data_IF_579678461245
#
_entry.id   IF_579678461245
#
_cell.length_a   1.000
_cell.length_b   1.000
_cell.length_c   1.000
_cell.angle_alpha   90.00
_cell.angle_beta   90.00
_cell.angle_gamma   90.00
#
_symmetry.space_group_name_H-M   'P 1'
#
loop_
_entity.id
_entity.type
_entity.pdbx_description
1 polymer ?
#
# COMPACT_ATOMS: atom_id res chain seq x y z
N UNK A 1 -12.43 -12.82 28.66
CA UNK A 1 -12.66 -13.15 26.96
C UNK A 1 -11.70 -12.65 25.93
N UNK A 2 -11.22 -13.46 25.24
CA UNK A 2 -10.23 -12.99 24.31
C UNK A 2 -10.80 -11.71 23.10
N UNK A 3 -10.91 -10.90 22.90
CA UNK A 3 -12.03 -9.89 21.71
C UNK A 3 -11.78 -10.40 20.37
N UNK A 4 -12.95 -10.16 19.64
CA UNK A 4 -13.30 -10.58 18.47
C UNK A 4 -12.01 -10.30 17.42
N UNK A 5 -11.11 -8.89 18.07
CA UNK A 5 -10.04 -8.76 17.11
C UNK A 5 -8.80 -9.75 17.32
N UNK A 6 -8.47 -9.82 18.90
CA UNK A 6 -8.11 -11.12 19.61
C UNK A 6 -7.65 -12.48 18.44
N UNK A 7 -9.12 -13.05 18.51
CA UNK A 7 -9.26 -13.98 18.50
C UNK A 7 -9.32 -14.68 16.60
N UNK A 8 -9.37 -13.12 15.81
CA UNK A 8 -9.04 -13.08 14.29
C UNK A 8 -7.50 -13.20 14.24
N UNK A 9 -6.96 -12.62 14.59
CA UNK A 9 -5.32 -12.22 14.54
C UNK A 9 -5.33 -14.12 14.71
N UNK A 10 -5.32 -14.47 16.18
CA UNK A 10 -4.66 -15.74 16.65
C UNK A 10 -5.08 -16.63 15.03
N UNK A 11 -6.38 -16.67 14.63
CA UNK A 11 -6.71 -17.69 14.00
C UNK A 11 -5.62 -17.53 12.12
N UNK A 12 -5.23 -16.03 12.30
CA UNK A 12 -4.59 -16.37 10.81
C UNK A 12 -3.10 -16.53 11.11
N UNK A 13 -2.69 -16.33 12.58
CA UNK A 13 -1.72 -16.87 12.52
C UNK A 13 -1.32 -18.50 12.99
N UNK A 14 -2.10 -19.09 13.77
CA UNK A 14 -2.00 -20.26 13.51
C UNK A 14 -2.21 -21.10 11.91
N UNK A 15 -2.12 -20.10 11.12
CA UNK A 15 -2.41 -21.05 9.67
C UNK A 15 -0.74 -20.16 9.29
N UNK A 16 0.04 -21.04 8.35
CA UNK A 16 1.28 -20.89 7.81
C UNK A 16 0.77 -20.80 6.04
N UNK A 17 -0.21 -21.30 5.54
CA UNK A 17 -0.88 -21.36 4.30
C UNK A 17 -1.42 -19.91 3.96
N UNK A 18 -2.34 -19.99 5.17
CA UNK A 18 -3.39 -18.69 5.38
C UNK A 18 -4.77 -19.09 5.04
N UNK A 19 -6.25 -18.53 5.71
CA UNK A 19 -7.17 -18.98 5.56
C UNK A 19 -7.92 -18.09 4.59
N UNK A 20 -8.92 -18.87 4.14
CA UNK A 20 -10.30 -18.48 3.72
C UNK A 20 -11.22 -17.20 4.59
N UNK A 21 -11.92 -16.49 4.59
CA UNK A 21 -12.53 -15.87 5.27
C UNK A 21 -13.67 -16.72 6.00
N UNK A 22 -13.80 -17.58 5.39
CA UNK A 22 -15.08 -18.92 5.82
C UNK A 22 -14.07 -19.10 6.56
N UNK A 23 -12.96 -19.50 6.50
CA UNK A 23 -12.12 -20.43 7.91
C UNK A 23 -11.65 -19.76 8.62
N UNK A 24 -11.73 -18.35 8.62
CA UNK A 24 -10.94 -17.60 9.53
C UNK A 24 -12.49 -16.90 10.72
N UNK A 25 -13.95 -17.04 10.03
CA UNK A 25 -14.57 -17.17 10.82
C UNK A 25 -15.10 -18.19 11.76
N UNK A 26 -14.38 -19.50 11.42
CA UNK A 26 -14.92 -20.69 12.29
C UNK A 26 -13.67 -21.33 13.14
N UNK A 27 -12.94 -20.58 12.47
CA UNK A 27 -11.85 -20.91 13.76
C UNK A 27 -11.39 -20.06 14.44
N UNK A 28 -11.64 -18.48 14.21
CA UNK A 28 -12.34 -17.63 15.26
C UNK A 28 -13.53 -17.61 16.38
N UNK A 29 -14.75 -18.07 16.03
CA UNK A 29 -15.90 -18.62 16.20
C UNK A 29 -16.87 -16.98 16.20
N UNK A 30 -16.53 -16.81 15.03
CA UNK A 30 -17.71 -15.65 15.02
C UNK A 30 -17.97 -15.71 13.86
N UNK A 31 -19.14 -14.71 13.40
CA UNK A 31 -20.18 -15.12 12.07
C UNK A 31 -19.65 -14.72 11.15
N UNK A 32 -19.33 -15.28 9.73
CA UNK A 32 -18.75 -14.69 8.30
C UNK A 32 -19.20 -13.12 8.43
N UNK A 33 -19.79 -12.32 8.26
CA UNK A 33 -19.94 -10.42 8.60
C UNK A 33 -19.22 -10.03 9.43
N UNK A 34 -19.17 -10.12 10.72
CA UNK A 34 -18.07 -10.08 11.80
C UNK A 34 -16.07 -10.41 11.16
N UNK A 35 -16.35 -11.52 10.51
CA UNK A 35 -14.79 -11.74 10.10
C UNK A 35 -14.34 -10.87 8.92
N UNK A 36 -15.40 -10.39 7.92
CA UNK A 36 -15.55 -9.70 6.67
C UNK A 36 -14.76 -8.27 7.43
N UNK A 37 -15.22 -7.12 8.34
CA UNK A 37 -15.87 -6.26 9.04
C UNK A 37 -14.28 -6.35 9.76
N UNK A 38 -13.90 -7.45 10.71
CA UNK A 38 -12.92 -6.86 11.22
C UNK A 38 -11.51 -6.93 10.56
N UNK A 39 -11.61 -7.95 9.55
CA UNK A 39 -10.36 -8.18 8.65
C UNK A 39 -9.97 -6.62 7.61
N UNK A 40 -10.65 -6.89 6.91
CA UNK A 40 -10.85 -5.04 6.63
C UNK A 40 -10.04 -3.95 7.19
N UNK A 41 -10.81 -3.60 8.32
CA UNK A 41 -10.38 -2.75 9.94
C UNK A 41 -8.42 -3.44 9.72
N UNK A 42 -8.16 -4.68 10.21
CA UNK A 42 -7.06 -4.78 10.47
C UNK A 42 -5.76 -4.66 9.15
N UNK A 43 -6.67 -5.28 7.91
CA UNK A 43 -6.15 -4.57 7.17
C UNK A 43 -5.07 -3.42 6.56
N UNK A 44 -6.42 -2.45 7.12
CA UNK A 44 -6.05 -1.20 6.70
C UNK A 44 -5.00 -1.04 8.17
N UNK A 45 -5.15 -1.36 8.97
CA UNK A 45 -4.07 -1.16 10.10
C UNK A 45 -2.72 -1.86 9.82
N UNK A 46 -2.75 -2.69 8.81
CA UNK A 46 -1.26 -3.23 8.17
C UNK A 46 -1.21 -4.53 9.02
N UNK A 47 -1.86 -5.07 9.88
CA UNK A 47 -1.86 -6.39 11.05
C UNK A 47 -2.19 -7.46 10.19
N UNK A 48 -2.62 -7.74 9.14
CA UNK A 48 -2.94 -8.82 8.47
C UNK A 48 -3.23 -8.21 6.54
N UNK A 49 -2.37 -9.22 5.20
CA UNK A 49 -3.34 -9.21 4.51
C UNK A 49 -3.85 -10.29 3.73
N UNK A 50 -4.44 -10.00 2.30
CA UNK A 50 -4.78 -11.30 1.98
C UNK A 50 -4.10 -11.76 0.16
N UNK A 51 -3.50 -12.91 -0.18
CA UNK A 51 -2.99 -13.36 -0.89
C UNK A 51 -4.21 -14.20 -2.21
N UNK A 52 -3.88 -13.85 -3.58
CA UNK A 52 -5.23 -14.35 -4.31
C UNK A 52 -4.55 -15.56 -4.77
N UNK A 53 -5.34 -16.73 -4.72
CA UNK A 53 -4.74 -17.97 -4.75
C UNK A 53 -6.10 -18.69 -5.99
N UNK A 54 -6.16 -18.11 -7.35
CA UNK A 54 -7.06 -18.73 -7.81
C UNK A 54 -8.19 -18.14 -7.65
N UNK A 55 -9.48 -18.55 -7.36
CA UNK A 55 -10.73 -17.87 -7.07
C UNK A 55 -11.05 -17.71 -5.23
N UNK A 56 -9.81 -17.82 -4.77
CA UNK A 56 -9.87 -17.45 -3.38
C UNK A 56 -8.93 -16.71 -2.51
N UNK A 57 -9.08 -15.83 -1.59
CA UNK A 57 -8.80 -15.11 -0.90
C UNK A 57 -7.93 -15.82 0.65
N UNK A 58 -7.09 -15.40 0.56
CA UNK A 58 -6.16 -16.10 1.83
C UNK A 58 -5.48 -14.77 2.55
N UNK A 59 -5.77 -14.76 3.74
CA UNK A 59 -5.74 -14.03 4.81
C UNK A 59 -4.38 -14.52 5.48
N UNK A 60 -3.26 -13.71 5.51
CA UNK A 60 -2.29 -13.88 6.58
C UNK A 60 -1.77 -12.88 7.62
N UNK A 61 -1.17 -12.91 8.39
CA UNK A 61 -0.31 -11.90 9.28
C UNK A 61 0.68 -11.04 7.98
N UNK A 62 0.59 -9.65 8.47
CA UNK A 62 1.75 -8.85 7.49
C UNK A 62 2.49 -9.22 8.76
N UNK A 63 3.66 -9.83 7.85
CA UNK A 63 5.56 -10.04 8.72
C UNK A 63 5.98 -8.71 8.43
N UNK A 64 6.21 -7.73 9.75
CA UNK A 64 7.00 -6.76 9.94
C UNK A 64 8.24 -6.99 9.27
N UNK A 65 8.19 -6.41 8.34
CA UNK A 65 9.48 -6.26 6.59
C UNK A 65 10.11 -5.43 7.72
N UNK A 66 11.28 -6.12 8.19
CA UNK A 66 12.74 -5.24 8.74
C UNK A 66 12.93 -4.21 7.55
N UNK A 67 13.24 -2.92 8.18
CA UNK A 67 13.33 -2.04 7.41
C UNK A 67 15.40 -2.30 7.89
N UNK A 68 16.05 -2.72 6.85
CA UNK A 68 17.69 -2.94 6.98
C UNK A 68 17.53 -1.12 7.68
N UNK A 69 18.67 -0.61 8.72
CA UNK A 69 18.71 0.52 8.87
C UNK A 69 20.26 0.78 8.25
N UNK A 70 20.44 1.93 7.07
CA UNK A 70 21.57 2.84 7.55
C UNK A 70 21.37 4.08 7.35
N UNK A 71 21.63 5.18 8.51
CA UNK A 71 21.98 6.18 8.00
C UNK A 71 22.44 6.89 7.16
N UNK A 72 22.55 7.60 6.56
CA UNK A 72 23.48 8.29 5.85
C UNK A 72 22.96 9.31 5.07
N UNK A 73 23.54 10.90 5.13
CA UNK A 73 23.52 11.98 4.68
C UNK A 73 23.00 12.22 3.71
N UNK A 74 22.00 13.53 3.79
CA UNK A 74 22.59 14.90 2.64
C UNK A 74 23.21 14.96 1.64
N UNK A 75 23.50 14.27 0.85
CA UNK A 75 23.38 14.94 -0.35
C UNK A 75 23.14 14.36 -1.90
N UNK A 76 21.95 14.80 -2.33
CA UNK A 76 21.62 14.72 -3.80
C UNK A 76 19.90 15.06 -4.20
N UNK A 77 19.77 16.27 -4.62
CA UNK A 77 18.82 16.47 -5.27
C UNK A 77 18.97 16.95 -6.79
N UNK A 78 20.16 17.33 -7.04
CA UNK A 78 20.26 17.59 -8.49
C UNK A 78 20.32 16.58 -9.43
N UNK A 79 20.74 15.08 -8.84
CA UNK A 79 20.63 14.25 -10.04
C UNK A 79 19.57 13.73 -10.22
N UNK A 80 18.28 13.89 -9.49
CA UNK A 80 16.84 13.47 -9.57
C UNK A 80 16.40 14.24 -10.69
N UNK A 81 16.59 15.98 -10.87
CA UNK A 81 15.91 16.77 -11.49
C UNK A 81 16.75 16.46 -13.04
N UNK A 82 18.05 16.03 -13.00
CA UNK A 82 18.98 15.71 -14.12
C UNK A 82 18.03 14.60 -14.85
N UNK A 83 17.38 13.59 -14.68
CA UNK A 83 17.08 12.48 -14.45
C UNK A 83 15.73 12.32 -15.19
N UNK A 84 14.94 13.05 -14.50
CA UNK A 84 13.39 13.28 -15.31
C UNK A 84 13.46 14.57 -16.52
N UNK A 85 14.57 15.11 -16.58
CA UNK A 85 14.74 16.12 -17.68
C UNK A 85 14.93 14.93 -19.32
N UNK A 86 15.56 13.50 -19.02
CA UNK A 86 16.53 12.55 -19.50
C UNK A 86 15.37 11.49 -19.86
N UNK A 87 14.49 11.64 -19.61
CA UNK A 87 13.45 10.35 -19.49
C UNK A 87 13.93 9.36 -19.24
N UNK A 88 14.71 8.92 -18.81
CA UNK A 88 15.81 7.44 -18.73
C UNK A 88 14.99 7.12 -17.13
N UNK A 89 15.12 5.56 -17.23
CA UNK A 89 14.88 4.80 -15.95
C UNK A 89 15.74 4.90 -15.12
N UNK A 90 15.29 5.55 -13.93
CA UNK A 90 16.08 6.29 -12.58
C UNK A 90 15.88 4.59 -12.14
N UNK A 91 16.95 3.92 -12.12
CA UNK A 91 18.06 3.32 -11.15
C UNK A 91 18.11 3.89 -10.25
N UNK A 92 18.07 4.20 -8.92
CA UNK A 92 18.35 4.38 -7.51
C UNK A 92 17.46 5.26 -6.71
N UNK A 93 17.59 5.30 -5.39
CA UNK A 93 16.72 5.26 -3.93
C UNK A 93 15.09 5.41 -3.92
N UNK A 94 14.76 4.22 -3.27
CA UNK A 94 13.44 3.76 -3.34
C UNK A 94 12.50 5.00 -2.48
N UNK A 95 12.37 5.59 -3.08
CA UNK A 95 10.68 6.34 -2.64
C UNK A 95 9.93 5.32 -2.56
N UNK A 96 9.57 4.52 -1.40
CA UNK A 96 8.52 3.87 -1.08
C UNK A 96 7.30 4.79 -1.08
N UNK A 97 6.58 5.00 -2.52
CA UNK A 97 5.78 5.66 -3.14
C UNK A 97 4.44 4.63 -3.35
N UNK A 98 3.75 4.16 -2.27
CA UNK A 98 2.36 3.23 -2.91
C UNK A 98 1.38 3.71 -3.77
N UNK A 99 1.53 3.65 -5.17
CA UNK A 99 0.23 4.25 -6.06
C UNK A 99 -0.76 3.71 -6.28
N UNK A 100 -1.68 3.65 -5.84
CA UNK A 100 -3.15 3.00 -6.26
C UNK A 100 -3.48 4.04 -7.23
N UNK A 101 -3.49 3.69 -8.42
CA UNK A 101 -4.57 4.51 -9.49
C UNK A 101 -5.51 3.98 -10.14
N UNK A 102 -6.56 4.84 -9.99
CA UNK A 102 -8.04 3.99 -10.56
C UNK A 102 -8.46 4.91 -11.67
N UNK A 103 -8.11 4.32 -13.21
CA UNK A 103 -8.82 4.64 -14.21
C UNK A 103 -10.33 4.72 -14.75
N UNK A 104 -11.16 5.45 -14.52
CA UNK A 104 -12.55 5.41 -14.93
C UNK A 104 -12.96 6.14 -16.39
N UNK A 105 -13.60 5.69 -17.15
CA UNK A 105 -13.64 6.36 -18.19
C UNK A 105 -15.29 7.01 -18.42
N UNK A 106 -14.98 8.06 -17.78
CA UNK A 106 -16.39 9.08 -17.38
C UNK A 106 -16.29 10.40 -18.75
N UNK A 107 -16.26 10.02 -20.11
CA UNK A 107 -16.19 11.01 -20.72
C UNK A 107 -15.31 11.63 -21.21
N UNK A 108 -15.34 12.53 -22.18
CA UNK A 108 -13.93 13.22 -23.11
C UNK A 108 -12.91 13.33 -22.31
N UNK A 109 -12.88 13.49 -20.46
CA UNK A 109 -12.14 13.65 -19.97
C UNK A 109 -11.17 12.72 -19.02
N UNK A 110 -10.05 12.31 -19.39
CA UNK A 110 -9.41 11.18 -18.47
C UNK A 110 -8.87 11.35 -16.95
N UNK A 111 -10.16 11.03 -16.14
CA UNK A 111 -9.48 11.74 -14.94
C UNK A 111 -8.76 10.11 -14.12
N UNK A 112 -7.73 10.65 -13.56
CA UNK A 112 -6.98 9.81 -12.61
C UNK A 112 -6.50 10.20 -11.30
N UNK A 113 -7.22 9.36 -10.69
CA UNK A 113 -7.17 9.41 -8.64
C UNK A 113 -5.92 9.07 -8.73
N UNK A 114 -5.52 9.46 -7.71
CA UNK A 114 -4.34 8.89 -7.08
C UNK A 114 -4.09 8.94 -5.81
N UNK A 115 -3.75 7.82 -4.92
CA UNK A 115 -3.49 8.04 -3.28
C UNK A 115 -1.79 7.99 -2.97
N UNK A 116 -1.38 8.24 -2.43
CA UNK A 116 -0.22 8.65 -1.86
C UNK A 116 -0.11 8.69 -0.14
N UNK A 117 0.64 7.60 0.60
CA UNK A 117 1.45 7.83 1.88
C UNK A 117 2.76 8.79 1.77
N UNK A 118 2.53 10.33 2.86
CA UNK A 118 3.48 11.00 2.23
C UNK A 118 3.74 11.04 4.19
N UNK A 119 5.04 11.11 4.48
CA UNK A 119 5.34 11.79 5.86
C UNK A 119 4.67 13.41 5.82
N UNK A 120 3.87 14.24 6.85
CA UNK A 120 3.54 15.48 7.06
C UNK A 120 4.41 16.60 6.68
N UNK A 121 5.76 16.31 6.87
CA UNK A 121 6.85 17.36 6.38
C UNK A 121 7.42 17.23 5.25
N UNK A 122 7.24 16.39 4.26
CA UNK A 122 7.40 16.95 2.93
C UNK A 122 6.29 16.88 1.80
N UNK A 123 5.26 16.94 2.87
CA UNK A 123 4.20 17.11 1.62
C UNK A 123 4.43 18.56 0.21
N UNK A 124 4.87 19.51 1.13
CA UNK A 124 5.46 20.67 0.16
C UNK A 124 6.68 19.96 -1.07
N UNK A 125 7.42 19.28 -0.68
CA UNK A 125 8.77 18.74 -1.82
C UNK A 125 7.89 18.08 -2.57
N UNK A 126 6.84 17.06 -2.04
CA UNK A 126 5.77 16.28 -2.76
C UNK A 126 4.82 17.20 -3.71
N UNK A 127 4.11 18.40 -3.46
CA UNK A 127 3.17 18.95 -4.08
C UNK A 127 4.41 19.57 -5.36
N UNK A 128 5.37 20.11 -4.92
CA UNK A 128 5.99 21.11 -6.01
C UNK A 128 6.51 19.70 -6.79
N UNK A 129 7.25 18.78 -6.47
CA UNK A 129 7.42 17.28 -7.56
C UNK A 129 5.83 17.14 -8.73
N UNK A 130 4.91 17.13 -8.02
CA UNK A 130 4.26 17.17 -8.73
C UNK A 130 3.57 17.85 -9.66
N UNK A 131 3.84 19.13 -9.24
CA UNK A 131 3.21 20.59 -10.22
C UNK A 131 4.55 20.39 -11.52
N UNK A 132 5.60 20.30 -11.09
CA UNK A 132 6.93 20.01 -12.16
C UNK A 132 6.50 18.79 -13.14
N UNK A 133 5.96 17.52 -12.86
CA UNK A 133 5.57 16.48 -13.70
C UNK A 133 4.21 17.37 -14.43
N UNK A 134 3.22 17.56 -13.83
CA UNK A 134 1.88 18.15 -14.89
C UNK A 134 2.55 19.14 -15.80
N UNK A 135 3.62 19.92 -15.49
CA UNK A 135 3.90 20.93 -16.63
C UNK A 135 4.66 20.69 -18.04
N UNK A 136 5.07 19.28 -17.91
CA UNK A 136 6.12 18.83 -19.02
C UNK A 136 5.18 18.29 -20.01
N UNK A 137 3.69 18.27 -20.02
CA UNK A 137 2.91 17.85 -21.20
C UNK A 137 2.62 18.95 -22.07
N UNK A 138 2.50 20.47 -21.96
CA UNK A 138 1.63 21.41 -22.70
C UNK A 138 3.02 21.86 -23.72
N UNK A 139 4.45 21.58 -24.09
CA UNK A 139 5.39 21.81 -25.25
C UNK A 139 5.07 20.38 -26.51
N UNK A 140 4.18 20.28 -27.37
CA UNK A 140 4.66 20.41 -28.60
C UNK A 140 3.63 21.21 -30.03
#
# INVERSE_FOLDING_TARGET
>A
MASYEERILKAIEDSEVGLTTVDVAKQAGVSKTTAIKYLSVLKSEGKCQFVEIGPSKLWRISEPKEVAETAENVECMEDFEAALKRGGAVTTSSLKLSLVAQLEEISDDVVISMSFKVKPEKVGTFINLMKKCVHQIDSQ
#
